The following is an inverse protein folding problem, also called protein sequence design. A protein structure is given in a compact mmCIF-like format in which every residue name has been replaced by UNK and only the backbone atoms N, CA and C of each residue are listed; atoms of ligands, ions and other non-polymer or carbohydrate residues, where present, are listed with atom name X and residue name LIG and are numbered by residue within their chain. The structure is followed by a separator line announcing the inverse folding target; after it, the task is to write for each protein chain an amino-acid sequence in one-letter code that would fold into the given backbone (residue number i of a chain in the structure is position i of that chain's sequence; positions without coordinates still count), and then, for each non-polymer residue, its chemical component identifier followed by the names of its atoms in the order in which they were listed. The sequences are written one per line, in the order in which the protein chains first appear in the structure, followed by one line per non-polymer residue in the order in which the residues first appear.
data_IF_382865291951
#
_entry.id   IF_382865291951
#
_cell.length_a   1.000
_cell.length_b   1.000
_cell.length_c   1.000
_cell.angle_alpha   90.00
_cell.angle_beta   90.00
_cell.angle_gamma   90.00
#
_symmetry.space_group_name_H-M   'P 1'
#
loop_
_entity.id
_entity.type
_entity.pdbx_description
1 polymer ?
#
# COMPACT_ATOMS: atom_id res chain seq x y z
N UNK A 1 -4.43 25.47 18.03
CA UNK A 1 -3.57 25.22 16.92
C UNK A 1 -5.29 25.50 15.62
N UNK A 2 -4.83 26.46 14.77
CA UNK A 2 -5.52 26.76 13.88
C UNK A 2 -5.48 25.37 12.77
N UNK A 3 -7.03 24.61 12.44
CA UNK A 3 -6.30 23.79 11.15
C UNK A 3 -5.53 23.77 10.12
N UNK A 4 -4.54 23.47 9.86
CA UNK A 4 -3.80 23.33 8.63
C UNK A 4 -2.00 24.21 8.92
N UNK A 5 -1.86 24.01 10.00
CA UNK A 5 -0.62 24.74 10.19
C UNK A 5 0.63 22.94 10.55
N UNK A 6 1.15 22.49 9.09
CA UNK A 6 1.85 22.00 9.01
C UNK A 6 3.27 22.24 9.34
N UNK A 7 3.98 21.65 9.83
CA UNK A 7 6.11 22.28 10.13
C UNK A 7 6.34 22.53 9.00
N UNK A 8 7.49 23.89 8.99
CA UNK A 8 7.88 24.51 7.57
C UNK A 8 8.58 22.97 6.84
N UNK A 9 8.77 22.52 7.18
CA UNK A 9 9.80 21.21 6.49
C UNK A 9 8.44 20.12 5.80
N UNK A 10 7.03 19.91 6.43
CA UNK A 10 5.97 19.49 6.02
C UNK A 10 4.96 20.16 4.60
N UNK A 11 4.80 19.22 4.43
CA UNK A 11 3.35 19.65 3.02
C UNK A 11 2.31 19.33 3.03
N UNK A 12 1.32 20.37 3.92
CA UNK A 12 0.01 19.90 4.36
C UNK A 12 -0.71 20.01 2.74
N UNK A 13 -1.40 18.38 3.03
CA UNK A 13 -2.35 18.09 1.83
C UNK A 13 -3.75 17.03 2.07
N UNK A 14 -4.66 17.68 2.02
CA UNK A 14 -5.81 17.03 2.15
C UNK A 14 -5.98 16.49 4.05
N UNK A 15 -5.53 17.64 4.29
CA UNK A 15 -5.85 17.42 6.42
C UNK A 15 -4.67 16.78 7.06
N UNK A 16 -3.64 16.13 6.20
CA UNK A 16 -2.80 15.81 6.20
C UNK A 16 -1.50 16.42 6.37
N UNK A 17 -0.35 16.44 7.71
CA UNK A 17 0.70 16.66 7.47
C UNK A 17 1.71 15.51 6.82
N UNK A 18 2.57 15.79 5.43
CA UNK A 18 3.59 14.73 5.02
C UNK A 18 4.85 15.20 5.28
N UNK A 19 5.77 14.31 5.46
CA UNK A 19 7.24 14.47 5.81
C UNK A 19 8.23 12.89 4.83
N UNK A 20 9.50 13.33 4.56
CA UNK A 20 10.21 12.25 3.84
C UNK A 20 10.56 12.05 5.65
N UNK A 21 10.59 10.42 5.62
CA UNK A 21 11.79 9.45 6.41
C UNK A 21 13.16 9.37 6.27
N UNK A 22 13.49 9.71 7.36
CA UNK A 22 15.22 10.05 6.87
C UNK A 22 15.93 8.36 7.25
N UNK A 23 15.40 7.95 7.84
CA UNK A 23 15.53 6.20 7.88
C UNK A 23 15.19 5.06 6.74
N UNK A 24 16.58 4.80 6.43
CA UNK A 24 15.79 3.22 5.31
C UNK A 24 15.99 1.98 5.70
N UNK A 25 14.29 1.56 5.70
CA UNK A 25 13.61 0.98 6.46
C UNK A 25 13.02 -0.40 4.91
N UNK A 26 13.22 -1.50 5.41
CA UNK A 26 12.10 -2.64 4.73
C UNK A 26 11.22 -2.22 5.08
N UNK A 27 9.70 -2.60 4.54
CA UNK A 27 8.30 -2.37 4.58
C UNK A 27 7.72 -2.75 6.23
N UNK A 28 8.05 -4.12 6.13
CA UNK A 28 8.04 -4.95 7.64
C UNK A 28 8.50 -3.81 8.93
N UNK A 29 9.37 -4.02 8.73
CA UNK A 29 10.36 -2.70 9.83
C UNK A 29 10.03 -1.48 9.92
N UNK A 30 9.84 -0.65 8.68
CA UNK A 30 8.86 0.56 8.55
C UNK A 30 7.83 0.56 9.41
N UNK A 31 6.40 -0.90 9.00
CA UNK A 31 5.41 -0.89 9.36
C UNK A 31 5.05 -1.01 11.37
N UNK A 32 6.62 -1.75 11.54
CA UNK A 32 6.92 -2.09 12.72
C UNK A 32 7.20 -0.72 14.01
N UNK A 33 8.00 0.56 12.87
CA UNK A 33 8.33 1.10 13.69
C UNK A 33 7.44 2.31 13.98
N UNK A 34 6.50 2.60 12.97
CA UNK A 34 4.79 3.41 12.66
C UNK A 34 4.06 3.16 14.02
N UNK A 35 3.84 1.32 14.20
CA UNK A 35 2.73 1.01 15.12
C UNK A 35 3.57 0.89 16.20
N UNK A 36 4.70 1.41 17.15
CA UNK A 36 5.34 1.44 18.11
C UNK A 36 5.13 2.66 18.65
N UNK A 37 5.14 3.80 17.51
CA UNK A 37 4.99 5.60 17.86
C UNK A 37 3.34 5.78 18.02
N UNK A 38 2.42 5.16 18.16
CA UNK A 38 1.19 4.90 19.28
C UNK A 38 0.06 5.48 18.04
N UNK A 39 0.32 5.26 16.86
CA UNK A 39 -0.21 5.14 15.43
C UNK A 39 -0.73 6.81 15.09
N UNK A 40 -0.01 7.67 15.29
CA UNK A 40 0.24 9.02 15.14
C UNK A 40 0.85 8.87 13.54
N UNK A 41 2.43 8.21 13.28
CA UNK A 41 2.89 8.19 12.13
C UNK A 41 2.54 6.84 11.19
N UNK A 42 1.72 6.95 9.76
CA UNK A 42 1.28 6.68 9.31
C UNK A 42 2.17 6.43 8.04
N UNK A 43 2.29 4.99 6.70
CA UNK A 43 2.73 5.15 5.84
C UNK A 43 1.75 6.41 4.77
N UNK A 44 2.39 7.15 3.86
CA UNK A 44 1.59 7.71 3.24
C UNK A 44 0.92 6.83 2.09
N UNK A 45 -0.30 7.43 2.37
CA UNK A 45 -1.22 6.58 0.99
C UNK A 45 -2.15 7.15 0.42
N UNK A 46 -2.39 7.28 -1.13
CA UNK A 46 -3.39 7.89 -1.95
C UNK A 46 -4.50 6.64 -2.28
N UNK A 47 -5.57 7.76 -3.02
CA UNK A 47 -6.61 7.16 -3.20
C UNK A 47 -6.89 7.32 -4.47
N UNK A 48 -6.54 8.03 -5.59
CA UNK A 48 -6.18 8.12 -6.74
C UNK A 48 -5.00 8.80 -7.27
N UNK A 49 -5.12 8.39 -8.70
CA UNK A 49 -3.69 9.17 -9.66
C UNK A 49 -3.61 10.50 -9.28
N UNK A 50 -5.02 11.37 -9.42
CA UNK A 50 -4.96 12.43 -9.45
C UNK A 50 -4.73 13.09 -7.90
N UNK A 51 -4.97 12.51 -6.95
CA UNK A 51 -4.50 12.71 -5.23
C UNK A 51 -3.38 12.54 -5.69
N UNK A 52 -2.72 11.52 -5.82
CA UNK A 52 -1.23 11.71 -6.11
C UNK A 52 -0.49 12.71 -7.29
N UNK A 53 -0.88 13.14 -7.86
CA UNK A 53 -0.35 14.08 -8.83
C UNK A 53 -0.21 15.66 -8.31
N UNK A 54 -1.45 15.91 -7.34
CA UNK A 54 -2.18 16.72 -6.66
C UNK A 54 -0.76 17.26 -4.86
N UNK A 55 -0.58 16.22 -4.85
CA UNK A 55 0.55 15.59 -3.40
C UNK A 55 1.60 16.25 -4.06
N UNK A 56 1.73 15.62 -5.45
CA UNK A 56 3.32 15.85 -5.65
C UNK A 56 3.50 17.38 -6.16
N UNK A 57 2.25 18.07 -6.59
CA UNK A 57 2.76 19.22 -7.53
C UNK A 57 2.29 20.47 -5.85
N UNK A 58 1.43 19.88 -4.73
CA UNK A 58 1.79 20.76 -3.40
C UNK A 58 3.36 20.83 -2.95
N UNK A 59 3.77 19.51 -3.01
CA UNK A 59 5.53 18.87 -2.15
C UNK A 59 6.09 19.74 -2.55
N UNK A 60 6.07 19.86 -3.83
CA UNK A 60 6.99 20.94 -4.73
C UNK A 60 6.99 22.50 -4.49
N UNK A 61 5.72 23.01 -4.41
CA UNK A 61 5.86 24.43 -4.12
C UNK A 61 6.96 25.07 -2.93
N UNK A 62 8.18 26.54 -3.21
CA UNK A 62 8.21 26.77 -2.67
C UNK A 62 7.60 27.83 -1.64
N UNK A 63 6.62 28.09 -2.18
CA UNK A 63 5.55 29.63 -1.48
C UNK A 63 4.20 28.58 -1.29
N UNK A 64 3.53 29.09 0.03
CA UNK A 64 2.45 28.56 0.60
C UNK A 64 1.64 29.88 1.18
N UNK A 65 0.24 29.25 1.19
CA UNK A 65 -0.94 30.75 2.02
C UNK A 65 -0.97 31.74 0.37
N UNK A 66 -1.72 32.98 1.03
CA UNK A 66 -2.41 33.68 0.32
C UNK A 66 -1.68 35.19 0.68
N UNK A 67 -1.83 36.59 -0.31
CA UNK A 67 -1.89 37.57 0.03
C UNK A 67 -0.46 38.02 1.00
N UNK A 68 -0.78 38.31 2.02
CA UNK A 68 -0.04 38.98 3.28
C UNK A 68 0.40 37.49 3.87
N UNK A 69 0.07 36.69 3.78
CA UNK A 69 0.18 35.19 4.57
C UNK A 69 1.05 34.36 3.94
N UNK A 70 1.61 34.98 2.69
CA UNK A 70 2.25 33.96 1.73
C UNK A 70 3.43 33.96 2.76
N UNK A 71 3.86 32.36 2.91
CA UNK A 71 5.03 32.01 3.24
C UNK A 71 6.31 31.46 2.76
N UNK A 72 7.36 31.13 2.75
CA UNK A 72 8.36 30.31 2.45
C UNK A 72 8.46 28.96 3.07
N UNK A 73 8.26 27.97 2.17
CA UNK A 73 8.47 26.57 2.46
C UNK A 73 9.77 25.88 1.88
N UNK A 74 10.36 24.39 2.30
CA UNK A 74 10.93 23.80 1.95
C UNK A 74 10.38 22.72 1.16
N UNK A 75 10.95 22.58 -0.56
CA UNK A 75 10.28 21.05 -1.05
C UNK A 75 10.69 20.41 -0.27
N UNK A 76 9.41 19.21 -0.38
CA UNK A 76 9.70 17.31 0.19
C UNK A 76 10.71 16.95 -1.21
N UNK A 77 11.63 16.53 -0.52
CA UNK A 77 12.54 15.93 -1.03
C UNK A 77 12.04 14.31 -2.00
N UNK A 78 11.33 14.58 -2.99
CA UNK A 78 10.86 13.69 -4.08
C UNK A 78 12.05 12.98 -4.91
N UNK A 79 13.34 14.31 -5.17
CA UNK A 79 14.43 13.52 -6.22
C UNK A 79 14.71 12.17 -5.96
N UNK A 80 14.95 11.37 -3.84
CA UNK A 80 14.86 10.24 -3.81
C UNK A 80 13.16 9.26 -4.32
N UNK A 81 13.84 7.97 -4.05
CA UNK A 81 12.80 7.24 -4.11
C UNK A 81 12.25 7.00 -2.56
N UNK A 82 11.10 7.04 -2.14
CA UNK A 82 10.33 7.61 -0.87
C UNK A 82 9.11 5.61 -1.12
N UNK A 83 9.23 5.10 -0.37
CA UNK A 83 8.51 3.93 -0.03
C UNK A 83 7.04 4.66 0.21
N UNK A 84 5.41 4.53 -0.49
CA UNK A 84 4.10 4.66 -0.11
C UNK A 84 3.24 3.81 0.05
N UNK A 85 2.13 4.37 0.78
CA UNK A 85 1.21 3.10 1.07
C UNK A 85 0.39 2.50 -0.30
N UNK A 86 1.12 2.00 -1.36
CA UNK A 86 0.59 1.46 -2.52
C UNK A 86 1.47 0.23 -2.71
N UNK A 87 0.84 -0.55 -3.18
CA UNK A 87 1.40 -2.27 -3.23
C UNK A 87 0.81 -2.64 -4.78
N UNK A 88 1.23 -3.60 -5.20
CA UNK A 88 0.81 -4.49 -6.61
C UNK A 88 0.73 -5.80 -6.20
N UNK A 89 -0.46 -6.62 -7.06
CA UNK A 89 -0.50 -7.69 -6.40
C UNK A 89 -0.37 -8.48 -7.92
N UNK A 90 0.58 -9.07 -8.21
CA UNK A 90 1.37 -10.29 -9.67
C UNK A 90 0.07 -11.15 -9.99
N UNK A 91 -0.80 -11.29 -9.21
CA UNK A 91 -1.67 -12.61 -9.91
C UNK A 91 -3.23 -11.75 -10.69
N UNK A 92 -3.31 -10.90 -9.80
CA UNK A 92 -4.50 -9.89 -10.44
C UNK A 92 -4.71 -8.77 -11.17
N UNK A 93 -3.16 -8.50 -11.26
CA UNK A 93 -2.47 -7.32 -11.12
C UNK A 93 -2.93 -5.63 -10.72
N UNK A 94 -3.14 -5.93 -9.92
CA UNK A 94 -4.07 -4.98 -9.58
C UNK A 94 -3.29 -3.90 -8.64
N UNK A 95 -3.80 -3.02 -8.10
CA UNK A 95 -2.96 -2.06 -7.28
C UNK A 95 -3.78 -1.68 -6.03
N UNK A 96 -2.93 -1.98 -4.89
CA UNK A 96 -4.31 -1.86 -3.36
C UNK A 96 -3.34 -0.21 -2.75
N UNK A 97 -3.74 0.52 -1.80
CA UNK A 97 -3.92 1.30 -1.26
C UNK A 97 -4.44 0.92 0.70
N UNK A 98 -3.54 1.56 1.18
CA UNK A 98 -4.36 1.46 2.91
C UNK A 98 -5.25 2.78 3.03
N UNK A 99 -6.37 2.22 3.01
CA UNK A 99 -7.26 3.50 3.25
C UNK A 99 -7.63 3.41 4.59
N UNK A 100 -7.26 4.88 5.40
CA UNK A 100 -7.34 4.71 6.57
C UNK A 100 -8.58 5.71 7.19
N UNK A 101 -9.83 5.22 7.96
CA UNK A 101 -11.17 6.33 7.89
C UNK A 101 -11.12 6.47 9.84
N UNK A 102 -11.70 7.79 10.40
CA UNK A 102 -11.46 7.71 11.58
C UNK A 102 -12.03 6.84 12.76
N UNK A 103 -13.42 6.46 12.14
CA UNK A 103 -13.73 5.16 12.83
C UNK A 103 -14.17 3.90 12.53
N UNK A 104 -14.00 3.51 11.15
CA UNK A 104 -14.28 2.32 10.19
C UNK A 104 -11.90 1.74 10.39
N UNK A 105 -11.43 2.04 11.23
CA UNK A 105 -9.85 1.87 11.10
C UNK A 105 -9.12 1.84 9.65
N UNK A 106 -8.53 1.22 9.37
CA UNK A 106 -8.02 1.01 8.27
C UNK A 106 -7.83 -0.43 7.35
N UNK A 107 -8.26 -0.38 6.12
CA UNK A 107 -8.59 -1.54 5.47
C UNK A 107 -7.41 -1.54 4.05
N UNK A 108 -7.50 -2.39 3.79
CA UNK A 108 -7.05 -2.63 2.22
C UNK A 108 -7.57 -2.24 1.27
N UNK A 109 -7.85 -1.18 0.53
CA UNK A 109 -8.48 -0.74 -0.62
C UNK A 109 -7.87 -1.09 -2.03
N UNK A 110 -8.57 -1.36 -3.39
CA UNK A 110 -8.15 -1.31 -4.60
C UNK A 110 -8.08 0.14 -5.16
N UNK A 111 -7.52 -0.08 -5.94
CA UNK A 111 -7.00 1.63 -6.62
C UNK A 111 -7.49 1.63 -7.94
N UNK A 112 -8.60 2.08 -8.30
CA UNK A 112 -9.64 1.63 -9.09
C UNK A 112 -9.27 2.24 -10.41
N UNK A 113 -8.52 3.76 -10.67
CA UNK A 113 -7.55 4.56 -11.39
C UNK A 113 -6.40 3.73 -11.80
N UNK A 114 -6.02 3.06 -11.59
CA UNK A 114 -4.48 2.34 -11.71
C UNK A 114 -3.40 1.97 -12.82
N UNK A 115 -4.80 2.30 -13.66
CA UNK A 115 -4.46 2.71 -15.58
C UNK A 115 -3.98 4.43 -15.87
N UNK A 116 -4.69 4.93 -15.08
CA UNK A 116 -3.96 6.28 -14.88
C UNK A 116 -2.61 6.89 -14.40
N UNK A 117 -1.88 5.53 -13.31
CA UNK A 117 -1.02 5.77 -12.68
C UNK A 117 0.22 5.95 -13.36
N UNK A 118 0.94 6.75 -13.51
CA UNK A 118 2.45 6.67 -14.02
C UNK A 118 3.50 5.90 -13.62
N UNK A 119 3.06 3.95 -13.98
CA UNK A 119 3.98 3.39 -13.32
C UNK A 119 4.74 2.38 -13.80
N UNK A 120 5.68 2.01 -12.95
CA UNK A 120 6.69 0.32 -13.19
C UNK A 120 6.27 -0.21 -12.59
N UNK A 121 6.38 -1.76 -13.18
CA UNK A 121 6.17 -2.72 -12.12
C UNK A 121 7.63 -3.79 -12.85
N UNK A 122 8.44 -4.31 -11.37
CA UNK A 122 9.61 -4.88 -11.70
C UNK A 122 8.97 -6.49 -11.67
N UNK A 123 8.88 -7.07 -12.37
CA UNK A 123 9.15 -8.72 -11.96
C UNK A 123 9.53 -9.27 -11.32
N UNK A 124 9.42 -9.80 -10.11
CA UNK A 124 9.90 -10.67 -9.02
C UNK A 124 9.18 -12.01 -9.13
N UNK A 125 10.45 -12.70 -8.15
CA UNK A 125 9.25 -14.02 -7.88
C UNK A 125 8.20 -13.88 -6.34
N UNK A 126 8.35 -12.48 -6.18
CA UNK A 126 7.24 -12.34 -4.70
C UNK A 126 5.78 -12.26 -5.56
N UNK A 127 4.74 -12.65 -4.89
CA UNK A 127 3.36 -12.10 -5.19
C UNK A 127 2.91 -10.68 -4.89
N UNK A 128 3.63 -10.22 -4.42
CA UNK A 128 3.45 -8.81 -3.95
C UNK A 128 4.92 -7.80 -4.35
N UNK A 129 4.52 -6.81 -4.53
CA UNK A 129 5.22 -5.54 -4.85
C UNK A 129 4.88 -4.16 -4.10
N UNK A 130 5.97 -3.55 -3.47
CA UNK A 130 6.01 -2.38 -2.68
C UNK A 130 5.78 -1.18 -3.26
N UNK A 131 5.24 -0.33 -3.70
CA UNK A 131 5.03 1.54 -4.60
C UNK A 131 5.94 2.03 -3.94
N UNK A 132 7.57 2.60 -4.47
CA UNK A 132 7.89 3.85 -4.20
C UNK A 132 6.91 5.07 -5.18
N UNK A 133 7.34 6.36 -4.50
CA UNK A 133 7.47 7.82 -4.91
C UNK A 133 8.33 8.06 -5.37
N UNK A 134 8.64 9.05 -6.58
CA UNK A 134 9.94 10.00 -6.84
C UNK A 134 9.52 10.74 -8.05
N UNK A 135 9.96 11.66 -8.03
CA UNK A 135 9.49 12.92 -9.31
C UNK A 135 10.91 12.56 -9.86
N UNK A 136 10.45 13.11 -11.50
CA UNK A 136 11.36 12.32 -12.65
C UNK A 136 11.81 13.58 -13.00
N UNK A 137 10.68 14.36 -13.20
CA UNK A 137 11.17 15.91 -14.01
C UNK A 137 11.01 17.29 -13.30
N UNK A 138 11.32 18.10 -13.40
CA UNK A 138 10.70 19.39 -13.45
C UNK A 138 10.25 20.00 -14.92
N UNK A 139 9.45 19.85 -15.64
CA UNK A 139 8.67 20.67 -16.86
C UNK A 139 9.36 21.53 -17.07
N UNK A 140 10.11 22.33 -18.36
CA UNK A 140 10.06 23.72 -18.32
C UNK A 140 9.11 24.81 -17.68
N UNK A 141 7.72 24.33 -17.80
CA UNK A 141 6.79 25.24 -17.49
C UNK A 141 6.39 24.66 -15.44
N UNK A 142 7.55 24.66 -14.98
CA UNK A 142 7.83 24.02 -13.62
C UNK A 142 6.28 22.76 -13.39
N UNK A 143 6.11 22.04 -14.10
CA UNK A 143 5.10 20.84 -13.92
C UNK A 143 6.33 19.63 -13.18
N UNK A 144 5.52 19.01 -12.39
CA UNK A 144 6.64 17.81 -11.64
C UNK A 144 5.74 16.48 -12.54
N UNK A 145 7.08 15.83 -12.98
CA UNK A 145 6.30 14.41 -13.50
C UNK A 145 6.94 13.88 -12.43
N UNK A 146 6.36 12.90 -11.61
CA UNK A 146 6.49 11.61 -10.81
C UNK A 146 6.01 9.98 -11.17
N UNK A 147 6.79 9.47 -10.98
CA UNK A 147 6.69 8.25 -10.98
C UNK A 147 6.59 6.96 -10.14
N UNK A 148 5.74 6.22 -9.79
CA UNK A 148 5.68 5.02 -9.15
C UNK A 148 6.13 3.62 -9.46
N UNK A 149 7.08 3.26 -8.80
CA UNK A 149 7.98 2.20 -9.17
C UNK A 149 7.10 0.96 -7.85
N UNK A 150 6.76 0.03 -8.51
CA UNK A 150 6.76 -1.28 -7.68
C UNK A 150 7.70 -2.05 -7.90
N UNK A 151 8.25 -2.80 -6.45
CA UNK A 151 9.58 -3.60 -6.12
C UNK A 151 9.55 -4.20 -5.15
N UNK A 152 10.34 -4.97 -4.92
CA UNK A 152 10.38 -5.88 -3.57
C UNK A 152 10.56 -5.45 -2.13
N UNK A 153 9.34 -5.72 -1.23
CA UNK A 153 8.96 -4.65 -0.15
C UNK A 153 10.22 -5.15 0.38
N UNK A 154 11.34 -5.86 0.47
CA UNK A 154 12.79 -5.85 1.41
C UNK A 154 13.47 -5.18 0.77
N UNK A 155 13.15 -4.10 -0.25
CA UNK A 155 13.99 -2.53 -0.94
C UNK A 155 14.46 -2.22 0.70
N UNK A 156 15.47 -1.44 0.37
CA UNK A 156 15.75 -0.07 2.16
C UNK A 156 15.37 0.87 1.38
N UNK A 157 14.43 1.43 1.78
CA UNK A 157 13.95 2.84 1.18
C UNK A 157 13.60 3.98 2.99
N UNK A 158 13.74 5.18 2.44
CA UNK A 158 12.90 6.23 3.36
C UNK A 158 11.22 6.23 2.84
N UNK A 159 10.70 6.07 3.93
CA UNK A 159 9.04 6.12 3.74
C UNK A 159 8.52 8.11 3.99
N UNK A 160 8.16 8.05 2.55
CA UNK A 160 6.95 9.01 2.88
C UNK A 160 5.63 8.79 3.91
N UNK A 161 5.74 9.46 4.89
CA UNK A 161 5.11 9.50 5.81
C UNK A 161 4.27 10.82 6.31
N UNK A 162 2.46 10.52 6.87
CA UNK A 162 1.52 11.24 7.06
C UNK A 162 1.41 11.31 8.24
N UNK A 163 0.68 12.51 8.74
CA UNK A 163 0.11 12.57 9.74
C UNK A 163 -1.29 13.30 9.67
N UNK A 164 -2.30 13.08 10.08
CA UNK A 164 -3.67 13.06 9.98
C UNK A 164 -3.89 14.35 11.03
N UNK A 165 -4.23 15.65 10.18
CA UNK A 165 -4.27 17.11 11.18
C UNK A 165 -5.71 17.35 11.49
N UNK A 166 -6.27 15.96 12.35
CA UNK A 166 -7.55 16.10 13.58
C UNK A 166 -7.35 15.32 14.87
N UNK A 167 -7.94 15.69 15.69
CA UNK A 167 -7.90 15.37 17.02
C UNK A 167 -9.27 14.24 16.86
N UNK A 168 -8.94 12.90 16.79
CA UNK A 168 -10.06 11.54 16.55
C UNK A 168 -9.27 11.03 15.23
N UNK A 169 -8.49 11.37 14.57
CA UNK A 169 -7.94 10.60 13.58
C UNK A 169 -6.97 9.35 13.59
N UNK A 170 -6.79 9.14 14.86
CA UNK A 170 -5.78 8.34 15.61
C UNK A 170 -6.32 6.34 14.56
N UNK A 171 -6.18 6.10 13.70
CA UNK A 171 -6.28 4.80 13.07
C UNK A 171 -5.53 3.78 13.23
N UNK A 172 -5.79 3.47 14.63
CA UNK A 172 -4.82 2.40 15.46
C UNK A 172 -3.81 1.99 14.88
N UNK A 173 -3.39 0.55 14.66
CA UNK A 173 -2.35 -0.24 13.83
C UNK A 173 -3.01 -0.25 12.52
N UNK A 174 -2.77 1.31 11.65
CA UNK A 174 -2.52 1.28 10.51
C UNK A 174 -1.73 -0.14 9.70
N UNK A 175 -0.54 -0.60 10.45
CA UNK A 175 0.00 -1.64 10.03
C UNK A 175 -0.39 -3.41 9.56
N UNK A 176 -1.37 -3.40 10.68
CA UNK A 176 -1.83 -4.95 10.28
C UNK A 176 -2.51 -5.07 9.26
N UNK A 177 -3.40 -4.21 8.66
CA UNK A 177 -3.98 -5.13 7.73
C UNK A 177 -3.17 -4.60 6.31
N UNK A 178 -2.31 -4.05 6.53
CA UNK A 178 -0.98 -4.10 5.27
C UNK A 178 -0.54 -5.83 5.21
N UNK A 179 -0.16 -5.41 6.83
CA UNK A 179 0.91 -7.14 7.30
C UNK A 179 -0.40 -8.27 6.53
N UNK A 180 -1.47 -8.00 7.08
CA UNK A 180 -2.73 -9.41 6.66
C UNK A 180 -2.88 -9.49 5.58
N UNK A 181 -2.92 -8.27 4.75
CA UNK A 181 -3.13 -8.43 3.18
C UNK A 181 -2.30 -9.04 2.36
N UNK A 182 -0.69 -8.59 2.80
CA UNK A 182 -0.03 -9.39 2.10
C UNK A 182 0.47 -10.72 1.98
N UNK A 183 0.04 -11.03 3.64
CA UNK A 183 0.11 -12.64 3.58
C UNK A 183 -0.66 -13.48 2.92
N UNK A 184 -1.93 -12.35 3.16
CA UNK A 184 -3.14 -13.26 2.09
C UNK A 184 -3.21 -13.31 0.28
N UNK A 185 -2.02 -12.23 0.11
CA UNK A 185 -1.64 -12.31 -1.57
C UNK A 185 -0.34 -13.30 -1.56
N UNK A 186 -0.01 -13.45 -0.47
CA UNK A 186 1.56 -14.48 -0.75
C UNK A 186 1.11 -16.16 -1.14
N UNK A 187 0.13 -16.13 -0.29
CA UNK A 187 -0.89 -17.76 -0.14
C UNK A 187 -1.01 -18.05 -1.45
N UNK A 188 -0.35 -19.12 -2.00
CA UNK A 188 -1.08 -20.08 -3.39
C UNK A 188 -2.82 -19.77 -3.14
N UNK A 189 -3.48 -19.75 -4.30
CA UNK A 189 -4.79 -20.05 -3.92
C UNK A 189 -5.11 -21.11 -3.89
N UNK A 190 -5.87 -21.38 -2.62
CA UNK A 190 -6.61 -23.11 -2.94
C UNK A 190 -7.14 -23.29 -4.32
N UNK A 191 -6.44 -24.64 -4.16
CA UNK A 191 -7.29 -24.98 -5.52
C UNK A 191 -8.95 -25.51 -5.00
N UNK A 192 -9.64 -24.76 -5.37
CA UNK A 192 -11.19 -25.69 -5.13
C UNK A 192 -11.26 -26.49 -5.85
N UNK A 193 -11.04 -27.62 -5.21
CA UNK A 193 -11.32 -28.81 -5.47
C UNK A 193 -13.01 -28.98 -6.19
N UNK A 194 -12.64 -28.96 -7.67
CA UNK A 194 -14.13 -28.95 -8.11
C UNK A 194 -14.29 -30.49 -8.11
N UNK A 195 -15.33 -31.38 -7.29
CA UNK A 195 -15.73 -32.20 -6.76
C UNK A 195 -16.93 -32.54 -7.79
N UNK A 196 -16.84 -32.19 -9.35
CA UNK A 196 -18.02 -32.74 -10.29
C UNK A 196 -17.64 -34.25 -10.24
N UNK A 197 -18.87 -34.40 -9.38
CA UNK A 197 -19.69 -36.02 -10.60
C UNK A 197 -20.83 -36.72 -8.84
N UNK A 198 -21.97 -36.19 -8.85
CA UNK A 198 -23.10 -37.52 -8.64
C UNK A 198 -23.84 -37.87 -7.67
N UNK A 199 -24.75 -37.44 -7.30
CA UNK A 199 -25.72 -37.95 -6.27
C UNK A 199 -26.23 -39.00 -6.92
N UNK A 200 -26.35 -40.28 -6.14
CA UNK A 200 -28.02 -41.09 -5.56
C UNK A 200 -26.88 -42.33 -5.16
N UNK A 201 -28.16 -42.52 -4.05
CA UNK A 201 -27.60 -43.21 -2.96
C UNK A 201 -28.27 -45.02 -3.61
N UNK A 202 -27.94 -45.73 -2.61
CA UNK A 202 -27.81 -47.20 -2.38
C UNK A 202 -27.15 -47.64 -1.16
N UNK A 203 -27.47 -47.32 -0.05
CA UNK A 203 -26.96 -48.71 0.91
C UNK A 203 -27.41 -49.77 0.47
N UNK A 204 -26.48 -50.65 0.57
CA UNK A 204 -26.87 -52.77 0.78
C UNK A 204 -25.67 -52.88 1.05
N UNK A 205 -25.35 -52.97 2.39
CA UNK A 205 -24.61 -54.04 3.02
C UNK A 205 -25.11 -55.26 2.86
N UNK A 206 -24.00 -55.86 2.02
CA UNK A 206 -24.16 -57.51 2.30
C UNK A 206 -22.25 -58.00 2.37
N UNK A 207 -22.27 -58.40 3.57
CA UNK A 207 -20.98 -59.81 3.77
C UNK A 207 -21.41 -61.17 3.11
N UNK A 208 -20.34 -61.87 2.67
CA UNK A 208 -20.08 -63.47 2.74
C UNK A 208 -19.47 -63.40 1.74
N UNK A 209 -18.56 -64.42 1.65
CA UNK A 209 -17.72 -64.87 2.33
C UNK A 209 -16.24 -65.58 1.90
N UNK A 210 -15.07 -66.00 2.28
CA UNK A 210 -14.15 -66.64 1.93
C UNK A 210 -13.92 -67.78 0.37
N UNK A 211 -12.18 -67.34 -0.22
CA UNK A 211 -12.09 -68.47 -0.47
C UNK A 211 -10.72 -67.86 -0.63
N UNK A 212 -9.31 -68.72 -0.41
CA UNK A 212 -7.82 -68.72 -0.45
C UNK A 212 -8.23 -69.87 -1.61
N UNK A 213 -6.79 -69.28 -2.68
CA UNK A 213 -6.27 -70.55 -3.15
C UNK A 213 -5.78 -69.94 -4.63
N UNK A 214 -3.58 -70.01 -4.04
CA UNK A 214 -2.79 -70.16 -4.60
C UNK A 214 -3.02 -70.54 -6.38
N UNK A 215 -2.05 -70.56 -7.78
CA UNK A 215 -0.50 -70.83 -7.62
C UNK A 215 0.19 -69.91 -8.38
N UNK A 216 1.18 -69.58 -8.94
CA UNK A 216 2.08 -69.03 -9.37
C UNK A 216 1.90 -69.41 -10.84
N UNK A 217 3.25 -68.92 -12.06
CA UNK A 217 3.39 -69.34 -12.86
C UNK A 217 4.75 -68.50 -13.16
#
# INVERSE_FOLDING_TARGET
MEPGFCGRSMTNFESNCYTTGSVRRNLTAELAAMSADSGVMRLASFSSSAALQNFVTESQRTRVGSGLSTRSKEPLNLAQRLRIGLFYEHRTKKVFYLKCAAEAGCKMMEFEDADKLYHAVETTNSFVSCGSLRAVNLGAGGEVLWRVSFRGCSEQLPALISFPDAAGNRCGNSSQPVLSWMLAAAQPAAEEEQTEGTNSNKKKVFRSSMKSFNTAH
#
